data_IF_231115930438
#
_entry.id   IF_231115930438
#
_cell.length_a   1.000
_cell.length_b   1.000
_cell.length_c   1.000
_cell.angle_alpha   90.00
_cell.angle_beta   90.00
_cell.angle_gamma   90.00
#
_symmetry.space_group_name_H-M   'P 1'
#
loop_
_entity.id
_entity.type
_entity.pdbx_description
1 polymer ?
#
# COMPACT_ATOMS: atom_id res chain seq x y z
N UNK A 1 21.04 4.02 2.67
CA UNK A 1 20.01 4.58 3.53
C UNK A 1 18.36 4.10 3.46
N UNK A 2 18.19 3.12 4.06
CA UNK A 2 16.89 2.27 4.17
C UNK A 2 15.74 2.92 4.97
N UNK A 3 14.73 3.46 4.24
CA UNK A 3 13.80 4.17 4.57
C UNK A 3 13.34 3.67 5.95
N UNK A 4 12.97 2.85 6.72
CA UNK A 4 12.65 2.72 7.68
C UNK A 4 13.02 2.87 9.20
N UNK A 5 14.71 3.37 8.48
CA UNK A 5 15.24 3.72 9.50
C UNK A 5 15.78 5.23 9.35
N UNK A 6 14.72 6.02 8.64
CA UNK A 6 14.83 7.94 8.98
C UNK A 6 14.11 7.99 10.05
N UNK A 7 14.79 9.39 10.52
CA UNK A 7 14.55 9.42 12.07
C UNK A 7 14.98 11.17 12.11
N UNK A 8 14.22 11.75 13.13
CA UNK A 8 14.60 13.20 12.99
C UNK A 8 16.32 13.43 12.68
N UNK A 9 17.39 13.06 13.44
CA UNK A 9 18.46 13.34 13.23
C UNK A 9 19.05 13.40 11.82
N UNK A 10 17.97 12.47 10.76
CA UNK A 10 18.70 12.22 9.44
C UNK A 10 18.21 13.87 8.33
N UNK A 11 17.06 14.57 9.20
CA UNK A 11 16.58 15.34 8.21
C UNK A 11 17.66 16.55 8.26
N UNK A 12 17.17 17.52 6.96
CA UNK A 12 18.11 18.36 6.30
C UNK A 12 19.52 18.10 5.47
N UNK A 13 19.83 16.87 5.78
CA UNK A 13 21.25 17.01 5.34
C UNK A 13 20.89 16.60 3.81
N UNK A 14 21.42 16.91 2.70
CA UNK A 14 21.25 16.50 1.56
C UNK A 14 22.48 15.96 1.18
N UNK A 15 22.73 14.51 2.30
CA UNK A 15 23.96 13.47 2.01
C UNK A 15 23.77 12.14 2.08
N UNK A 16 22.44 11.55 1.80
CA UNK A 16 22.27 10.52 2.08
C UNK A 16 22.38 9.34 0.88
N UNK A 17 22.53 9.15 0.93
CA UNK A 17 22.44 7.70 -0.66
C UNK A 17 21.26 6.90 -0.12
N UNK A 18 20.54 6.90 -1.28
CA UNK A 18 19.18 5.68 -1.22
C UNK A 18 19.02 4.72 -2.46
N UNK A 19 18.89 3.62 -2.62
CA UNK A 19 18.90 2.96 -3.59
C UNK A 19 16.85 2.35 -3.54
N UNK A 20 16.24 2.77 -4.81
CA UNK A 20 14.75 2.64 -4.70
C UNK A 20 14.53 2.74 -6.21
N UNK A 21 13.47 1.84 -6.36
CA UNK A 21 12.19 1.75 -7.15
C UNK A 21 11.14 2.63 -7.42
N UNK A 22 11.10 3.49 -8.48
CA UNK A 22 9.85 4.43 -8.67
C UNK A 22 8.46 3.53 -8.82
N UNK A 23 7.97 3.51 -7.93
CA UNK A 23 6.70 2.84 -7.66
C UNK A 23 5.58 3.54 -8.29
N UNK A 24 5.51 5.03 -8.01
CA UNK A 24 4.74 5.66 -8.85
C UNK A 24 5.07 7.13 -9.32
N UNK A 25 4.69 7.69 -10.07
CA UNK A 25 5.17 8.83 -10.21
C UNK A 25 3.75 9.92 -10.90
N UNK A 26 3.58 11.21 -10.43
CA UNK A 26 2.65 11.95 -10.77
C UNK A 26 3.50 12.79 -12.06
N UNK A 27 2.13 13.26 -12.66
CA UNK A 27 2.61 14.33 -13.73
C UNK A 27 2.78 15.28 -12.61
N UNK A 28 3.83 16.44 -13.58
CA UNK A 28 4.39 17.91 -12.41
C UNK A 28 3.00 19.16 -12.22
N UNK A 29 2.70 19.12 -10.94
CA UNK A 29 1.68 20.17 -10.98
C UNK A 29 2.15 21.24 -9.92
N UNK A 30 0.88 22.05 -9.37
CA UNK A 30 1.67 23.40 -9.24
C UNK A 30 0.77 23.19 -8.06
N UNK A 31 1.65 24.00 -6.68
CA UNK A 31 0.70 24.54 -5.64
C UNK A 31 0.00 25.07 -4.92
N UNK A 32 -0.54 25.49 -3.83
CA UNK A 32 -1.23 26.45 -3.63
C UNK A 32 -0.46 27.83 -3.38
N UNK A 33 0.82 27.77 -3.56
CA UNK A 33 1.60 28.77 -3.15
C UNK A 33 2.42 28.92 -4.70
N UNK A 34 2.04 28.55 -5.94
CA UNK A 34 2.64 28.47 -7.43
C UNK A 34 3.45 27.77 -7.68
N UNK A 35 4.01 27.05 -6.62
CA UNK A 35 5.61 25.87 -7.28
C UNK A 35 5.19 24.78 -7.86
N UNK A 36 6.20 24.78 -8.85
CA UNK A 36 6.13 23.27 -9.67
C UNK A 36 6.19 22.57 -8.38
N UNK A 37 5.99 20.76 -8.66
CA UNK A 37 6.36 20.26 -8.18
C UNK A 37 5.92 19.15 -8.44
N UNK A 38 6.95 17.45 -8.46
CA UNK A 38 6.91 16.29 -8.71
C UNK A 38 6.99 15.65 -7.48
N UNK A 39 5.68 14.68 -7.51
CA UNK A 39 5.93 13.70 -6.71
C UNK A 39 5.86 12.28 -6.76
N UNK A 40 6.72 11.38 -6.24
CA UNK A 40 7.21 10.35 -6.13
C UNK A 40 6.68 8.90 -5.12
N UNK A 41 6.48 7.60 -5.32
CA UNK A 41 6.11 6.70 -4.50
C UNK A 41 7.86 5.96 -4.88
N UNK A 42 8.67 5.85 -3.99
CA UNK A 42 9.68 5.28 -3.95
C UNK A 42 9.55 4.03 -2.98
N UNK A 43 10.00 3.04 -3.27
CA UNK A 43 10.17 1.52 -2.45
C UNK A 43 11.22 0.86 -2.51
N UNK A 44 12.19 0.97 -1.37
CA UNK A 44 13.52 0.07 -1.27
C UNK A 44 13.67 -1.07 -1.28
N UNK A 45 14.73 -1.82 -0.99
CA UNK A 45 15.35 -2.78 -1.01
C UNK A 45 14.52 -3.77 0.26
N UNK A 46 13.97 -3.19 1.03
CA UNK A 46 13.49 -3.82 2.15
C UNK A 46 12.07 -4.33 2.36
N UNK A 47 11.62 -3.83 1.03
CA UNK A 47 9.55 -3.33 0.75
C UNK A 47 9.46 -2.16 1.51
N UNK A 48 10.48 -1.27 2.17
CA UNK A 48 9.69 -0.22 2.47
C UNK A 48 9.49 0.96 1.51
N UNK A 49 8.34 1.88 2.04
CA UNK A 49 7.57 2.85 0.39
C UNK A 49 7.99 4.11 1.42
N UNK A 50 8.22 5.32 0.93
CA UNK A 50 8.27 6.55 1.13
C UNK A 50 8.23 7.35 -0.25
N UNK A 51 7.68 8.57 0.17
CA UNK A 51 7.26 9.55 -0.68
C UNK A 51 8.53 10.43 -0.92
N UNK A 52 8.48 10.55 -1.94
CA UNK A 52 9.84 11.74 -2.85
C UNK A 52 9.19 13.22 -3.15
N UNK A 53 9.69 14.30 -3.08
CA UNK A 53 9.22 15.48 -3.77
C UNK A 53 10.19 15.99 -4.32
N UNK A 54 10.22 17.04 -5.16
CA UNK A 54 11.43 17.98 -6.44
C UNK A 54 10.40 19.04 -6.60
N UNK A 55 10.63 20.23 -6.12
CA UNK A 55 10.30 21.75 -6.50
C UNK A 55 11.03 22.30 -8.25
N UNK A 56 9.85 22.81 -8.72
CA UNK A 56 10.54 24.15 -9.25
C UNK A 56 11.30 23.24 -10.49
N UNK A 57 12.35 23.87 -10.70
CA UNK A 57 13.44 23.18 -11.88
C UNK A 57 14.04 21.79 -12.28
N UNK A 58 14.15 21.70 -10.32
CA UNK A 58 14.25 19.84 -9.60
C UNK A 58 13.28 19.12 -10.42
N UNK A 59 11.53 20.08 -10.25
CA UNK A 59 10.43 18.76 -10.69
C UNK A 59 10.46 18.66 -12.48
N UNK A 60 11.04 19.48 -12.71
CA UNK A 60 11.03 19.58 -14.56
C UNK A 60 11.81 18.28 -14.66
N UNK A 61 13.22 18.74 -14.17
CA UNK A 61 14.58 17.72 -14.05
C UNK A 61 14.15 16.35 -13.94
N UNK A 62 13.56 16.07 -12.88
CA UNK A 62 13.17 14.69 -12.08
C UNK A 62 12.26 14.19 -12.93
N UNK A 63 11.27 15.15 -13.60
CA UNK A 63 10.27 14.35 -14.56
C UNK A 63 10.64 13.72 -15.54
N UNK A 64 12.16 14.13 -16.09
CA UNK A 64 12.70 13.32 -17.44
C UNK A 64 13.83 12.39 -17.19
N UNK A 65 14.07 12.63 -15.73
CA UNK A 65 14.89 11.35 -15.34
C UNK A 65 14.33 10.10 -14.54
N UNK A 66 13.33 10.41 -13.89
CA UNK A 66 12.61 8.81 -13.17
C UNK A 66 11.30 8.62 -14.12
N UNK A 67 11.76 6.79 -14.21
CA UNK A 67 10.78 6.53 -14.83
C UNK A 67 10.28 5.45 -14.20
N UNK A 68 9.01 5.19 -14.04
CA UNK A 68 8.13 4.11 -13.24
C UNK A 68 8.17 2.78 -13.44
N UNK A 69 8.84 2.11 -12.45
CA UNK A 69 9.40 0.58 -12.19
C UNK A 69 10.45 0.73 -12.66
N UNK A 70 11.37 1.79 -12.69
CA UNK A 70 13.10 1.57 -12.58
C UNK A 70 13.27 1.58 -11.16
N UNK A 71 14.64 1.26 -11.02
CA UNK A 71 15.48 1.11 -9.82
C UNK A 71 16.60 2.02 -9.65
N UNK A 72 16.86 3.10 -9.23
CA UNK A 72 18.04 4.00 -8.98
C UNK A 72 18.65 4.05 -7.96
N UNK A 73 20.01 4.69 -8.16
CA UNK A 73 20.66 5.01 -6.75
C UNK A 73 20.50 6.34 -6.91
N UNK A 74 19.49 7.04 -5.82
CA UNK A 74 20.15 8.33 -5.68
C UNK A 74 21.15 8.89 -4.76
N UNK A 75 21.82 9.53 -4.72
CA UNK A 75 22.98 10.25 -4.13
C UNK A 75 22.74 11.38 -3.53
N UNK A 76 23.17 11.86 -2.33
CA UNK A 76 23.18 13.14 -2.25
C UNK A 76 21.27 13.92 -1.79
N UNK A 77 20.47 13.16 -0.84
CA UNK A 77 19.01 13.22 -1.10
C UNK A 77 18.86 13.56 0.29
N UNK A 78 17.82 14.11 0.55
CA UNK A 78 17.29 15.31 2.02
C UNK A 78 16.51 14.50 2.25
N UNK A 79 16.12 14.58 3.52
CA UNK A 79 14.66 14.45 4.18
C UNK A 79 14.17 15.51 4.85
N UNK A 80 13.01 15.36 4.76
CA UNK A 80 11.79 16.41 5.45
C UNK A 80 10.80 15.58 6.30
N UNK A 81 10.17 16.61 7.13
CA UNK A 81 9.08 16.13 8.19
C UNK A 81 7.73 16.19 6.87
N UNK A 82 6.51 15.58 7.09
CA UNK A 82 5.65 15.43 6.10
C UNK A 82 4.36 16.68 6.29
N UNK A 83 4.59 17.46 7.90
CA UNK A 83 4.21 18.52 8.37
C UNK A 83 4.34 19.54 7.11
N UNK A 84 4.49 19.69 6.26
CA UNK A 84 4.82 21.01 5.56
C UNK A 84 3.64 21.61 5.69
N UNK A 85 4.13 23.46 5.40
CA UNK A 85 3.19 24.71 5.30
C UNK A 85 2.76 24.35 3.99
N UNK A 86 2.98 23.73 3.07
CA UNK A 86 2.43 24.07 1.52
C UNK A 86 1.25 23.11 0.86
N UNK A 87 0.89 22.77 1.96
CA UNK A 87 -0.27 21.58 1.40
C UNK A 87 -0.49 20.46 0.43
N UNK A 88 0.22 19.90 0.30
CA UNK A 88 0.42 18.62 -0.24
C UNK A 88 -0.26 17.90 0.52
N UNK A 89 -0.39 17.19 -0.46
CA UNK A 89 -1.20 15.47 -0.34
C UNK A 89 -0.35 14.93 -0.66
N UNK A 90 0.14 14.06 0.48
CA UNK A 90 0.53 12.73 0.65
C UNK A 90 -0.21 11.36 0.64
N UNK A 91 -0.12 10.52 -0.51
CA UNK A 91 -0.46 9.35 -0.44
C UNK A 91 -0.47 8.43 0.96
N UNK A 92 1.24 8.58 1.07
CA UNK A 92 1.54 7.61 2.25
C UNK A 92 1.84 8.29 3.93
N UNK A 93 1.01 7.31 4.57
CA UNK A 93 0.98 8.17 6.22
C UNK A 93 2.47 7.45 6.58
N UNK A 94 3.56 8.79 6.36
CA UNK A 94 5.01 8.59 6.94
C UNK A 94 4.82 9.85 7.58
N UNK A 95 6.03 10.06 8.57
CA UNK A 95 6.58 10.74 9.34
C UNK A 95 7.68 12.59 8.53
N UNK A 96 7.84 11.43 7.36
CA UNK A 96 9.45 11.88 6.17
C UNK A 96 8.56 11.64 5.07
N UNK A 97 8.90 12.41 4.23
CA UNK A 97 9.47 12.53 2.83
C UNK A 97 11.24 12.71 2.26
N UNK A 98 11.37 12.19 1.26
CA UNK A 98 12.58 12.29 0.44
C UNK A 98 12.22 13.83 -0.12
N UNK A 99 13.60 14.28 -0.34
CA UNK A 99 13.66 15.87 -0.84
C UNK A 99 13.96 15.33 -2.03
N UNK A 100 14.65 15.59 -3.38
CA UNK A 100 15.51 15.83 -4.41
C UNK A 100 15.82 17.29 -4.88
N UNK A 101 17.22 17.48 -4.24
CA UNK A 101 17.31 19.26 -4.96
C UNK A 101 18.25 19.14 -5.63
N UNK A 102 18.98 20.22 -6.30
CA UNK A 102 19.98 20.81 -7.51
C UNK A 102 20.85 19.63 -7.02
N UNK A 103 21.84 19.09 -6.00
CA UNK A 103 22.52 18.79 -5.40
C UNK A 103 22.42 16.92 -5.60
N UNK A 104 20.90 16.54 -5.72
CA UNK A 104 20.69 15.20 -5.76
C UNK A 104 21.37 14.72 -7.16
N UNK A 105 21.76 13.84 -7.03
CA UNK A 105 22.44 12.85 -8.33
C UNK A 105 21.86 11.57 -8.41
N UNK A 106 20.86 11.37 -9.42
CA UNK A 106 20.01 9.97 -10.10
C UNK A 106 20.85 9.62 -11.27
N UNK A 107 21.27 7.81 -10.31
CA UNK A 107 21.92 6.56 -11.46
C UNK A 107 20.92 5.74 -11.77
N UNK A 108 20.90 4.83 -12.77
CA UNK A 108 20.43 3.82 -12.97
C UNK A 108 20.92 2.58 -12.15
N UNK A 109 20.50 2.04 -11.21
CA UNK A 109 21.17 0.59 -10.34
C UNK A 109 21.62 -0.32 -10.98
N UNK A 110 22.42 -0.86 -11.05
CA UNK A 110 22.76 -2.56 -11.75
C UNK A 110 21.94 -3.71 -10.83
N UNK A 111 20.98 -3.22 -9.83
CA UNK A 111 20.35 -3.84 -9.20
C UNK A 111 19.10 -3.59 -8.85
N UNK A 112 17.94 -4.56 -9.42
CA UNK A 112 16.56 -4.03 -9.71
C UNK A 112 16.39 -4.84 -8.78
N UNK A 113 14.96 -3.58 -7.72
CA UNK A 113 14.50 -3.93 -6.57
C UNK A 113 13.21 -5.00 -7.34
N UNK A 114 12.87 -5.63 -6.67
CA UNK A 114 11.06 -6.20 -7.32
C UNK A 114 10.34 -5.77 -6.33
N UNK A 115 9.14 -5.92 -6.56
CA UNK A 115 7.82 -5.31 -5.60
C UNK A 115 7.32 -6.76 -5.05
N UNK A 116 8.14 -7.83 -5.31
CA UNK A 116 7.89 -8.95 -4.11
C UNK A 116 8.73 -8.85 -2.88
N UNK A 117 9.07 -7.99 -2.49
CA UNK A 117 9.34 -7.95 -1.10
C UNK A 117 8.75 -7.17 0.19
N UNK A 118 8.48 -8.34 0.72
CA UNK A 118 7.34 -8.38 1.85
C UNK A 118 7.84 -6.51 2.68
N UNK A 119 7.19 -5.77 2.84
CA UNK A 119 7.55 -4.75 4.45
C UNK A 119 8.26 -4.85 5.56
N UNK A 120 8.75 -4.85 6.30
CA UNK A 120 9.19 -5.21 7.41
C UNK A 120 8.10 -5.14 8.47
N UNK A 121 7.33 -4.03 8.28
CA UNK A 121 5.91 -3.33 9.46
C UNK A 121 4.85 -3.51 7.94
N UNK A 122 3.87 -3.72 9.28
CA UNK A 122 2.42 -3.22 8.48
C UNK A 122 1.88 -2.47 9.84
N UNK A 123 0.83 -1.46 9.30
CA UNK A 123 -0.05 -0.46 10.50
C UNK A 123 -1.17 -1.38 10.93
N UNK A 124 -1.54 -1.32 12.30
CA UNK A 124 -2.28 -1.73 13.27
C UNK A 124 -4.23 -1.60 12.39
N UNK A 125 -5.16 -2.40 12.36
CA UNK A 125 -6.11 -1.83 11.54
C UNK A 125 -6.84 -0.95 12.38
N UNK A 126 -6.86 -0.63 13.58
CA UNK A 126 -7.22 1.08 13.83
C UNK A 126 -6.71 2.03 13.69
N UNK A 127 -5.39 1.67 13.15
CA UNK A 127 -4.93 2.80 12.49
C UNK A 127 -5.26 3.28 11.59
N UNK A 128 -5.48 2.16 10.52
CA UNK A 128 -6.06 1.92 9.03
C UNK A 128 -7.20 2.81 8.63
N UNK A 129 -8.26 2.51 9.90
CA UNK A 129 -9.69 3.15 9.79
C UNK A 129 -9.28 4.50 10.04
N UNK A 130 -8.24 5.16 10.50
CA UNK A 130 -8.05 6.50 11.21
C UNK A 130 -7.54 7.21 9.41
N UNK A 131 -7.19 6.48 8.84
CA UNK A 131 -5.97 6.59 7.44
C UNK A 131 -7.45 7.55 6.53
N UNK A 132 -6.77 8.51 5.75
CA UNK A 132 -7.59 9.21 5.18
C UNK A 132 -8.06 8.95 3.70
N UNK A 133 -9.57 9.13 3.11
CA UNK A 133 -9.36 8.71 1.77
C UNK A 133 -8.24 8.41 1.05
N UNK A 134 -8.67 7.78 -0.13
CA UNK A 134 -6.74 7.81 -0.87
C UNK A 134 -5.81 7.51 -0.38
N UNK A 135 -5.35 7.29 0.58
CA UNK A 135 -3.99 6.76 0.91
C UNK A 135 -3.87 5.33 1.00
N UNK A 136 -2.56 5.50 0.66
CA UNK A 136 -1.64 4.48 0.55
C UNK A 136 -1.44 3.33 1.59
N UNK A 137 -1.62 1.77 1.57
CA UNK A 137 -1.35 1.30 3.32
C UNK A 137 -1.04 -0.11 2.33
N UNK A 138 -0.29 -0.69 3.19
CA UNK A 138 -0.22 -2.43 3.22
C UNK A 138 -0.89 -2.93 4.44
N UNK A 139 -1.14 -4.13 4.42
CA UNK A 139 -2.36 -5.14 5.25
C UNK A 139 -1.68 -6.38 5.22
N UNK A 140 -1.40 -7.04 6.80
CA UNK A 140 -0.94 -8.27 6.75
C UNK A 140 -2.22 -8.85 7.93
N UNK A 141 -2.67 -9.66 7.52
CA UNK A 141 -4.02 -10.65 8.37
C UNK A 141 -3.99 -12.09 7.69
N UNK A 142 -5.16 -12.49 8.45
CA UNK A 142 -5.44 -13.79 8.15
C UNK A 142 -6.31 -13.88 7.00
N UNK A 143 -7.06 -14.47 5.88
CA UNK A 143 -7.70 -13.99 4.70
C UNK A 143 -8.75 -14.95 5.22
N UNK A 144 -9.80 -14.02 5.41
CA UNK A 144 -11.11 -14.99 6.22
C UNK A 144 -12.49 -15.24 5.13
N UNK A 145 -12.37 -14.56 4.06
CA UNK A 145 -13.38 -14.54 3.16
C UNK A 145 -13.03 -14.29 2.01
N UNK A 146 -13.42 -15.05 1.36
CA UNK A 146 -13.23 -15.03 -0.59
C UNK A 146 -14.98 -14.83 -1.08
N UNK A 147 -14.95 -13.48 -1.31
CA UNK A 147 -16.18 -13.72 -2.46
C UNK A 147 -16.71 -13.99 -3.56
N UNK A 148 -17.69 -14.39 -4.38
CA UNK A 148 -17.95 -13.85 -5.43
C UNK A 148 -16.84 -13.18 -6.71
N UNK A 149 -16.82 -13.57 -7.93
CA UNK A 149 -16.29 -12.58 -8.96
C UNK A 149 -17.47 -11.62 -9.34
N UNK A 150 -17.56 -10.64 -9.37
CA UNK A 150 -18.94 -9.19 -9.52
C UNK A 150 -17.81 -8.49 -10.79
N UNK A 151 -19.14 -8.43 -12.32
CA UNK A 151 -18.45 -7.73 -13.11
C UNK A 151 -19.44 -6.78 -13.06
N UNK A 152 -18.23 -5.55 -12.69
CA UNK A 152 -18.75 -4.08 -12.36
C UNK A 152 -18.54 -2.90 -13.70
N UNK A 153 -19.20 -2.40 -14.05
CA UNK A 153 -19.21 -1.33 -15.04
C UNK A 153 -18.12 0.00 -14.55
N UNK A 154 -17.26 -0.29 -15.58
CA UNK A 154 -15.77 0.43 -15.41
C UNK A 154 -16.04 1.34 -16.81
N UNK A 155 -16.21 3.12 -16.18
CA UNK A 155 -16.59 4.09 -16.90
C UNK A 155 -15.36 4.66 -17.55
N UNK A 156 -14.53 4.60 -17.44
CA UNK A 156 -12.69 4.69 -17.44
C UNK A 156 -12.84 3.97 -19.06
N UNK A 157 -12.66 2.46 -19.19
CA UNK A 157 -12.55 1.66 -20.13
C UNK A 157 -13.97 0.98 -20.73
N UNK A 158 -14.80 1.64 -19.95
CA UNK A 158 -16.48 1.45 -21.13
C UNK A 158 -16.54 0.46 -20.97
N UNK A 159 -16.20 -1.24 -19.87
CA UNK A 159 -16.56 -1.67 -20.11
C UNK A 159 -16.92 -2.75 -18.60
N UNK A 160 -17.55 -4.31 -18.78
CA UNK A 160 -17.58 -4.77 -17.42
C UNK A 160 -16.33 -5.44 -16.89
N UNK A 161 -15.56 -4.93 -15.83
CA UNK A 161 -14.49 -5.83 -15.54
C UNK A 161 -15.02 -6.75 -13.85
N UNK A 162 -13.90 -7.49 -14.22
CA UNK A 162 -14.16 -8.41 -12.54
C UNK A 162 -13.53 -8.24 -11.38
N UNK A 163 -14.43 -7.76 -10.46
CA UNK A 163 -13.98 -8.05 -9.30
C UNK A 163 -14.21 -8.24 -8.31
N UNK A 164 -13.50 -8.81 -7.10
CA UNK A 164 -14.10 -9.99 -6.28
C UNK A 164 -13.42 -8.72 -4.88
N UNK A 165 -14.40 -8.89 -3.63
CA UNK A 165 -14.18 -8.74 -2.29
C UNK A 165 -13.60 -9.91 -1.06
N UNK A 166 -12.62 -9.63 -0.59
CA UNK A 166 -12.00 -10.26 0.22
C UNK A 166 -11.97 -9.72 1.75
N UNK A 167 -12.68 -10.39 2.44
CA UNK A 167 -12.52 -10.32 3.76
C UNK A 167 -10.98 -10.44 4.77
N UNK A 168 -10.14 -9.71 5.60
CA UNK A 168 -9.09 -9.69 6.00
C UNK A 168 -9.46 -9.71 7.61
N UNK A 169 -9.17 -11.10 8.26
CA UNK A 169 -9.01 -10.65 9.80
C UNK A 169 -7.72 -10.24 10.72
N UNK A 170 -7.87 -9.55 11.58
CA UNK A 170 -6.97 -8.96 12.22
C UNK A 170 -7.04 -10.41 13.23
N UNK A 171 -6.02 -10.22 14.79
CA UNK A 171 -6.13 -11.18 15.54
C UNK A 171 -7.20 -10.64 16.39
N UNK A 172 -7.34 -9.30 16.76
CA UNK A 172 -8.54 -8.73 17.84
C UNK A 172 -10.03 -9.30 16.98
N UNK A 173 -10.16 -9.89 16.18
CA UNK A 173 -10.97 -10.41 14.96
C UNK A 173 -11.67 -9.63 14.07
N UNK A 174 -11.10 -7.86 14.04
CA UNK A 174 -11.17 -6.94 13.60
C UNK A 174 -11.35 -7.56 11.93
N UNK A 175 -12.63 -7.30 10.99
CA UNK A 175 -12.20 -7.54 9.42
C UNK A 175 -12.35 -6.09 8.95
N UNK A 176 -11.36 -6.32 7.75
CA UNK A 176 -11.44 -5.15 6.91
C UNK A 176 -11.75 -5.63 5.96
N UNK A 177 -12.25 -5.36 4.48
CA UNK A 177 -13.00 -6.05 3.22
C UNK A 177 -11.72 -5.11 2.46
N UNK A 178 -11.42 -5.79 1.65
CA UNK A 178 -10.35 -5.72 0.31
C UNK A 178 -11.47 -5.80 -0.48
N UNK A 179 -11.63 -4.55 -1.99
CA UNK A 179 -11.82 -4.78 -3.00
C UNK A 179 -10.66 -5.44 -3.96
N UNK A 180 -10.49 -6.31 -4.61
CA UNK A 180 -9.55 -6.94 -5.62
C UNK A 180 -10.03 -6.52 -7.10
N UNK A 181 -9.12 -5.74 -7.63
CA UNK A 181 -9.24 -4.88 -9.22
C UNK A 181 -9.27 -6.61 -10.67
N UNK A 182 -9.17 -6.03 -11.71
CA UNK A 182 -9.58 -6.84 -12.67
C UNK A 182 -7.93 -7.16 -12.46
N UNK A 183 -7.34 -6.89 -12.63
CA UNK A 183 -5.36 -6.86 -12.52
C UNK A 183 -5.43 -8.28 -11.49
N UNK A 184 -6.10 -8.05 -10.73
CA UNK A 184 -5.64 -9.00 -9.32
C UNK A 184 -6.08 -10.07 -9.28
N UNK A 185 -7.86 -10.21 -9.88
CA UNK A 185 -8.72 -11.09 -9.77
C UNK A 185 -8.51 -12.41 -10.01
N UNK A 186 -7.55 -12.27 -11.81
CA UNK A 186 -7.27 -13.74 -12.93
C UNK A 186 -6.40 -14.34 -12.09
N UNK A 187 -5.01 -13.19 -11.61
CA UNK A 187 -3.79 -14.39 -11.38
C UNK A 187 -3.79 -14.95 -9.77
N UNK A 188 -4.69 -14.51 -9.18
CA UNK A 188 -4.63 -14.45 -7.65
C UNK A 188 -6.19 -15.67 -7.06
N UNK A 189 -7.27 -15.43 -8.06
CA UNK A 189 -8.24 -16.22 -7.28
C UNK A 189 -8.45 -17.73 -6.77
N UNK A 190 -7.96 -18.65 -7.33
CA UNK A 190 -7.56 -19.99 -7.34
C UNK A 190 -6.70 -19.93 -5.62
N UNK A 191 -5.72 -19.25 -5.60
CA UNK A 191 -4.58 -19.04 -4.27
C UNK A 191 -5.35 -18.28 -2.91
N UNK A 192 -6.46 -17.27 -3.72
CA UNK A 192 -7.66 -16.98 -2.54
C UNK A 192 -8.35 -17.70 -2.17
N UNK A 193 -8.54 -19.34 -2.89
CA UNK A 193 -9.82 -19.54 -2.39
C UNK A 193 -8.99 -20.69 -1.47
N UNK A 194 -8.12 -21.07 -1.70
CA UNK A 194 -7.35 -22.12 -1.14
C UNK A 194 -6.92 -21.68 0.30
N UNK A 195 -6.23 -20.47 -0.11
CA UNK A 195 -5.58 -19.53 1.45
C UNK A 195 -6.67 -19.36 2.53
N UNK A 196 -7.81 -18.78 2.26
CA UNK A 196 -8.77 -18.68 2.95
C UNK A 196 -9.92 -19.89 3.66
N UNK A 197 -9.54 -20.70 2.47
CA UNK A 197 -10.20 -22.20 3.56
C UNK A 197 -9.19 -22.77 4.71
N UNK A 198 -7.85 -22.22 4.27
CA UNK A 198 -6.71 -22.77 5.10
C UNK A 198 -6.50 -21.32 6.71
N UNK A 199 -7.33 -20.59 6.33
CA UNK A 199 -7.04 -19.05 7.61
C UNK A 199 -5.82 -18.95 7.51
N UNK A 200 -4.92 -19.11 6.50
CA UNK A 200 -3.39 -18.72 6.20
C UNK A 200 -3.21 -17.22 6.45
N UNK A 201 -2.20 -17.14 6.69
CA UNK A 201 -1.38 -15.81 6.11
C UNK A 201 -1.45 -15.13 5.32
N UNK A 202 -1.50 -13.70 4.98
CA UNK A 202 -2.02 -13.11 3.71
C UNK A 202 -1.44 -11.43 3.94
N UNK A 203 -0.44 -11.02 3.29
CA UNK A 203 -0.12 -10.17 2.84
C UNK A 203 -0.86 -9.09 1.70
N UNK A 204 -0.88 -7.88 1.88
CA UNK A 204 -1.18 -7.28 0.31
C UNK A 204 -0.76 -5.69 0.51
N UNK A 205 0.02 -5.02 -0.22
CA UNK A 205 0.78 -3.95 -0.35
C UNK A 205 0.33 -3.21 -1.46
N UNK A 206 0.81 -1.94 -0.92
CA UNK A 206 0.68 -0.83 -2.05
C UNK A 206 -0.81 -0.88 -2.37
N UNK A 207 -2.09 -1.17 -1.17
CA UNK A 207 -3.69 -0.78 -1.01
C UNK A 207 -4.08 0.40 -0.65
N UNK A 208 -4.93 0.90 -2.08
CA UNK A 208 -5.65 2.54 -1.51
C UNK A 208 -6.83 2.45 -0.36
N UNK A 209 -6.93 3.55 0.31
CA UNK A 209 -8.32 3.42 1.69
C UNK A 209 -9.22 4.19 0.87
N UNK A 210 -10.18 3.21 0.53
CA UNK A 210 -11.67 4.23 0.28
C UNK A 210 -12.39 4.35 1.43
N UNK A 211 -13.24 5.14 1.91
CA UNK A 211 -13.82 5.19 2.73
C UNK A 211 -15.26 5.74 2.67
N UNK A 212 -15.44 6.02 1.15
CA UNK A 212 -16.92 6.13 0.65
C UNK A 212 -17.37 4.83 0.95
N UNK A 213 -16.57 3.75 0.49
CA UNK A 213 -16.80 2.17 0.32
C UNK A 213 -16.70 1.23 1.64
N UNK A 214 -16.28 2.12 2.78
CA UNK A 214 -15.56 1.15 3.66
C UNK A 214 -15.05 0.46 3.29
N UNK A 215 -14.07 -0.02 2.56
CA UNK A 215 -13.35 -1.05 2.39
C UNK A 215 -11.77 -0.46 1.71
N UNK A 216 -10.88 -1.12 1.53
CA UNK A 216 -9.47 -0.73 0.92
C UNK A 216 -9.49 -1.66 -0.59
N UNK A 217 -8.53 -1.33 -1.66
CA UNK A 217 -9.04 -1.58 -3.22
C UNK A 217 -7.59 -1.27 -3.43
N UNK A 218 -7.18 -2.73 -4.43
CA UNK A 218 -6.14 -3.25 -4.77
C UNK A 218 -5.51 -1.96 -6.04
N UNK A 219 -4.33 -1.61 -6.16
CA UNK A 219 -3.89 -0.92 -7.35
C UNK A 219 -3.16 -1.63 -8.10
N UNK A 220 -2.99 -1.18 -9.61
CA UNK A 220 -2.22 -1.96 -10.58
C UNK A 220 -0.94 -2.43 -9.95
N UNK A 221 -0.57 -1.66 -9.09
CA UNK A 221 1.02 -2.12 -8.69
C UNK A 221 0.80 -2.89 -7.31
N UNK A 222 0.02 -3.01 -6.39
CA UNK A 222 -0.77 -3.61 -5.55
C UNK A 222 0.26 -5.46 -5.66
N UNK A 223 0.52 -5.88 -4.58
CA UNK A 223 1.38 -6.97 -4.45
C UNK A 223 0.73 -7.85 -3.33
N UNK A 224 0.67 -9.16 -4.08
CA UNK A 224 0.08 -10.21 -3.00
C UNK A 224 1.08 -11.28 -2.59
N UNK A 225 1.30 -11.16 -0.92
CA UNK A 225 1.68 -12.77 -0.16
C UNK A 225 1.30 -13.15 0.40
N UNK A 226 1.46 -14.41 -0.05
CA UNK A 226 1.03 -15.64 0.86
C UNK A 226 2.10 -16.04 1.72
N UNK A 227 1.51 -16.70 2.84
CA UNK A 227 2.34 -17.44 3.75
C UNK A 227 3.25 -17.81 3.79
N UNK A 228 3.99 -18.56 2.58
CA UNK A 228 5.08 -18.80 2.49
C UNK A 228 6.21 -17.89 1.99
N UNK A 229 5.65 -16.53 1.47
CA UNK A 229 6.47 -15.63 1.59
C UNK A 229 6.57 -14.58 2.72
N UNK A 230 5.89 -14.74 3.14
CA UNK A 230 5.74 -14.04 4.27
C UNK A 230 6.83 -14.27 5.49
N UNK A 231 7.49 -13.65 6.32
CA UNK A 231 8.74 -13.83 7.13
C UNK A 231 8.33 -14.06 8.07
N UNK A 232 8.61 -14.77 9.03
CA UNK A 232 7.60 -15.42 10.56
C UNK A 232 8.33 -14.54 11.49
N UNK A 233 9.73 -14.30 11.21
CA UNK A 233 10.06 -13.48 12.00
C UNK A 233 9.60 -12.12 12.88
N UNK A 234 8.17 -11.69 12.18
CA UNK A 234 7.32 -10.45 12.59
C UNK A 234 6.75 -10.56 13.84
N UNK A 235 7.80 -10.17 14.86
CA UNK A 235 6.47 -9.87 16.28
C UNK A 235 5.15 -9.80 16.02
N UNK A 236 4.97 -9.39 15.28
CA UNK A 236 3.18 -9.15 15.10
C UNK A 236 2.51 -10.47 14.70
N UNK A 237 2.92 -11.46 14.53
CA UNK A 237 2.07 -12.68 13.75
C UNK A 237 2.99 -14.16 14.61
N UNK A 238 3.76 -13.90 15.62
CA UNK A 238 4.06 -15.10 16.54
C UNK A 238 2.82 -15.45 17.33
N UNK A 239 1.71 -14.73 17.68
CA UNK A 239 -0.06 -14.74 18.12
C UNK A 239 -0.81 -14.88 16.82
N UNK A 240 -0.99 -15.04 15.45
CA UNK A 240 -1.43 -15.57 14.75
C UNK A 240 -1.56 -17.14 14.98
N UNK A 241 -0.67 -17.73 15.27
CA UNK A 241 -0.72 -19.01 15.62
C UNK A 241 -1.33 -19.75 17.09
N UNK A 242 -1.09 -18.82 17.73
CA UNK A 242 -1.23 -19.27 19.05
C UNK A 242 -2.64 -18.37 20.27
N UNK A 243 -3.26 -17.77 19.14
CA UNK A 243 -4.40 -16.84 19.74
C UNK A 243 -5.80 -16.97 18.89
N UNK A 244 -5.91 -18.44 17.84
CA UNK A 244 -7.28 -18.82 17.90
C UNK A 244 -7.83 -19.66 19.28
N UNK A 245 -8.39 -18.60 20.22
CA UNK A 245 -9.44 -19.48 21.37
C UNK A 245 -10.79 -19.95 20.51
N UNK A 246 -11.24 -19.75 19.15
CA UNK A 246 -12.30 -20.44 18.54
C UNK A 246 -11.97 -21.77 17.69
N UNK A 247 -12.50 -22.48 17.56
CA UNK A 247 -12.31 -23.29 16.20
C UNK A 247 -12.56 -22.91 14.98
N UNK A 248 -12.22 -23.84 13.81
CA UNK A 248 -12.48 -23.33 12.29
C UNK A 248 -13.63 -22.97 12.33
N UNK A 249 -14.78 -23.99 12.35
CA UNK A 249 -15.79 -23.96 12.16
C UNK A 249 -16.86 -22.63 13.21
N UNK A 250 -16.20 -22.08 14.36
CA UNK A 250 -16.61 -20.75 15.22
C UNK A 250 -15.99 -19.56 14.45
N UNK A 251 -14.98 -19.64 13.54
CA UNK A 251 -14.46 -18.18 12.93
C UNK A 251 -15.30 -18.34 11.83
N UNK A 252 -15.68 -19.22 11.17
CA UNK A 252 -16.28 -19.62 9.78
C UNK A 252 -17.97 -18.77 10.18
N UNK A 253 -18.72 -19.43 11.41
CA UNK A 253 -19.50 -18.97 11.44
C UNK A 253 -19.25 -16.80 11.98
N UNK A 254 -18.56 -16.78 12.62
CA UNK A 254 -18.26 -15.22 12.99
C UNK A 254 -18.46 -14.48 11.40
N UNK A 255 -17.39 -15.27 10.56
CA UNK A 255 -16.77 -14.20 9.53
C UNK A 255 -17.95 -14.40 8.59
N UNK A 256 -19.13 -15.11 8.11
CA UNK A 256 -20.25 -15.35 7.45
C UNK A 256 -21.77 -14.12 8.03
N UNK A 257 -21.62 -13.99 9.23
CA UNK A 257 -22.47 -12.95 10.14
C UNK A 257 -22.09 -11.70 9.72
N UNK A 258 -20.23 -11.29 9.78
CA UNK A 258 -19.77 -9.92 9.23
C UNK A 258 -20.21 -9.48 7.87
N UNK A 259 -20.17 -10.52 6.84
CA UNK A 259 -20.13 -10.66 5.56
C UNK A 259 -21.92 -10.49 5.48
N UNK A 260 -22.53 -11.24 6.50
CA UNK A 260 -24.02 -10.51 6.05
C UNK A 260 -24.45 -9.63 6.19
N UNK A 261 -24.17 -9.15 7.65
CA UNK A 261 -24.35 -7.41 8.05
C UNK A 261 -23.95 -6.79 6.90
N UNK A 262 -23.26 -6.79 6.84
CA UNK A 262 -22.41 -5.68 5.65
C UNK A 262 -23.35 -5.85 4.35
N UNK A 263 -23.46 -6.89 3.71
CA UNK A 263 -24.71 -7.14 2.91
C UNK A 263 -25.72 -6.48 2.97
N UNK A 264 -26.41 -6.34 3.93
CA UNK A 264 -27.57 -6.22 4.06
C UNK A 264 -27.61 -4.24 3.99
N UNK A 265 -26.63 -4.30 4.85
CA UNK A 265 -26.10 -2.82 5.19
C UNK A 265 -25.98 -2.01 3.72
N UNK A 266 -25.47 -2.41 2.36
CA UNK A 266 -25.10 -2.24 1.18
C UNK A 266 -26.72 -1.87 0.87
N UNK A 267 -27.44 -2.60 0.75
CA UNK A 267 -29.03 -2.81 0.13
C UNK A 267 -29.72 -1.53 0.79
N UNK A 268 -29.57 -0.95 2.01
CA UNK A 268 -30.15 -0.18 2.47
C UNK A 268 -30.31 0.91 1.76
N UNK A 269 -28.84 1.43 1.58
CA UNK A 269 -28.26 2.76 0.52
C UNK A 269 -28.60 3.08 -0.88
N UNK A 270 -29.35 1.71 -1.54
CA UNK A 270 -29.53 1.92 -2.90
C UNK A 270 -31.06 1.09 -2.84
N UNK A 271 -32.00 1.23 -1.90
CA UNK A 271 -32.96 1.38 -1.95
C UNK A 271 -33.61 3.18 -1.64
#
# INVERSE_FOLDING_TARGET
MDFHRVQMKHIYHNCWIIQARVMWKAHVKENGMGNLYLQCILLDRHGSKMEAIAFNSQAIRFNNVLETGRTNDFNRVGFNPTEMPDGHFWYLAMDFVTTLSSTTEVTMSAQQITSTICPPCFPQFGEIFELRDTTITDVVAILAYVGQIEFKWDSIYRRRVPSLEIGLMNFQQQIIFLRVREEHVGPHFWHLQCTANLFEKFAVTYIQVNQRQRCLQTMRESTFFFSSNINDDHHYLQDIHEASLMTLDETRAYVNRVVQGRNNGRQKYHS
#
